data_IF_375208335293
#
_entry.id   IF_375208335293
#
_cell.length_a   1.000
_cell.length_b   1.000
_cell.length_c   1.000
_cell.angle_alpha   90.00
_cell.angle_beta   90.00
_cell.angle_gamma   90.00
#
_symmetry.space_group_name_H-M   'P 1'
#
loop_
_entity.id
_entity.type
_entity.pdbx_description
1 polymer ?
#
# COMPACT_ATOMS: atom_id res chain seq x y z
N UNK A 1 -16.42 -16.66 3.34
CA UNK A 1 -17.56 -16.20 3.78
C UNK A 1 -17.85 -15.47 4.81
N UNK A 2 -16.53 -14.25 5.31
CA UNK A 2 -16.73 -13.32 5.96
C UNK A 2 -17.36 -12.10 5.45
N UNK A 3 -17.52 -11.41 3.97
CA UNK A 3 -18.00 -10.73 3.69
C UNK A 3 -19.12 -10.39 3.09
N UNK A 4 -20.15 -11.77 3.01
CA UNK A 4 -21.62 -11.96 3.09
C UNK A 4 -22.51 -11.63 4.85
N UNK A 5 -21.21 -12.00 5.74
CA UNK A 5 -21.47 -11.77 7.29
C UNK A 5 -21.52 -9.98 7.55
N UNK A 6 -20.62 -9.74 6.79
CA UNK A 6 -20.33 -8.03 7.34
C UNK A 6 -21.68 -7.23 7.24
N UNK A 7 -22.18 -7.88 5.40
CA UNK A 7 -23.84 -7.65 5.12
C UNK A 7 -25.14 -8.19 5.61
N UNK A 8 -24.71 -9.19 6.07
CA UNK A 8 -25.81 -9.84 7.03
C UNK A 8 -25.88 -9.45 8.27
N UNK A 9 -24.54 -9.20 9.01
CA UNK A 9 -24.79 -9.08 10.63
C UNK A 9 -24.28 -7.78 11.47
N UNK A 10 -25.68 -7.11 11.18
CA UNK A 10 -25.59 -5.68 11.90
C UNK A 10 -26.80 -4.91 11.62
N UNK A 11 -28.18 -5.32 11.18
CA UNK A 11 -29.34 -5.12 10.39
C UNK A 11 -30.18 -5.17 11.71
N UNK A 12 -29.68 -4.61 12.94
CA UNK A 12 -30.63 -4.02 14.22
C UNK A 12 -31.03 -2.15 13.63
N UNK A 13 -30.95 -2.38 12.46
CA UNK A 13 -31.79 -1.04 11.69
C UNK A 13 -32.53 -1.22 11.25
N UNK A 14 -33.95 -1.36 11.61
CA UNK A 14 -35.58 -1.22 10.57
C UNK A 14 -35.74 -1.71 9.98
N UNK A 15 -35.79 -3.31 10.13
CA UNK A 15 -35.97 -4.07 9.69
C UNK A 15 -37.46 -4.45 8.54
N UNK A 16 -38.31 -3.44 8.46
CA UNK A 16 -39.04 -3.05 8.00
C UNK A 16 -39.19 -3.05 6.14
N UNK A 17 -37.97 -2.43 6.08
CA UNK A 17 -38.06 -2.46 4.52
C UNK A 17 -37.78 -3.83 3.76
N UNK A 18 -36.62 -4.74 4.35
CA UNK A 18 -35.76 -5.29 3.76
C UNK A 18 -36.75 -6.65 3.86
N UNK A 19 -37.94 -6.18 4.81
CA UNK A 19 -38.87 -7.79 4.93
C UNK A 19 -40.10 -7.70 3.65
N UNK A 20 -40.33 -6.56 3.47
CA UNK A 20 -41.05 -6.45 2.52
C UNK A 20 -40.57 -6.20 0.94
N UNK A 21 -39.78 -5.51 1.01
CA UNK A 21 -38.91 -6.20 -0.41
C UNK A 21 -38.60 -7.39 -0.80
N UNK A 22 -38.13 -8.45 0.06
CA UNK A 22 -38.40 -9.67 0.30
C UNK A 22 -39.88 -10.55 0.01
N UNK A 23 -40.46 -9.82 0.49
CA UNK A 23 -42.28 -10.50 0.48
C UNK A 23 -42.41 -10.15 -1.27
N UNK A 24 -42.50 -8.66 -1.43
CA UNK A 24 -42.99 -8.06 -2.99
C UNK A 24 -41.99 -8.47 -3.99
N UNK A 25 -40.83 -8.86 -3.67
CA UNK A 25 -39.80 -9.04 -4.94
C UNK A 25 -39.12 -10.85 -4.59
N UNK A 26 -39.82 -12.06 -4.47
CA UNK A 26 -39.59 -13.20 -4.12
C UNK A 26 -38.54 -13.58 -5.42
N UNK A 27 -36.75 -13.73 -4.49
CA UNK A 27 -35.76 -14.25 -5.73
C UNK A 27 -35.79 -15.36 -6.51
N UNK A 28 -36.00 -15.75 -8.02
CA UNK A 28 -36.23 -16.48 -8.64
C UNK A 28 -34.94 -17.64 -8.23
N UNK A 29 -35.68 -18.90 -8.71
CA UNK A 29 -34.27 -20.19 -8.07
C UNK A 29 -32.93 -19.67 -8.91
N UNK A 30 -32.90 -19.16 -10.12
CA UNK A 30 -31.76 -18.76 -10.41
C UNK A 30 -30.81 -17.54 -9.85
N UNK A 31 -31.36 -16.67 -9.36
CA UNK A 31 -30.62 -15.95 -8.31
C UNK A 31 -30.01 -16.46 -7.02
N UNK A 32 -31.08 -17.27 -6.80
CA UNK A 32 -30.74 -17.91 -5.39
C UNK A 32 -29.58 -19.27 -5.66
N UNK A 33 -29.51 -19.60 -6.77
CA UNK A 33 -28.22 -20.42 -7.44
C UNK A 33 -27.40 -19.41 -7.03
N UNK A 34 -27.30 -17.84 -7.88
CA UNK A 34 -26.19 -17.20 -7.99
C UNK A 34 -25.75 -17.04 -7.17
N UNK A 35 -26.90 -16.76 -5.22
CA UNK A 35 -26.33 -16.22 -4.59
C UNK A 35 -24.74 -17.23 -3.39
N UNK A 36 -25.21 -18.23 -4.23
CA UNK A 36 -23.43 -19.22 -3.55
C UNK A 36 -22.41 -18.79 -4.06
N UNK A 37 -22.64 -17.81 -4.68
CA UNK A 37 -21.47 -17.30 -5.89
C UNK A 37 -21.19 -16.25 -5.32
N UNK A 38 -20.06 -15.77 -4.87
CA UNK A 38 -20.08 -14.30 -4.64
C UNK A 38 -19.15 -13.16 -5.40
N UNK A 39 -19.83 -12.76 -5.67
CA UNK A 39 -19.69 -11.53 -7.14
C UNK A 39 -19.45 -10.05 -6.54
N UNK A 40 -18.27 -9.28 -6.76
CA UNK A 40 -17.64 -8.57 -6.29
C UNK A 40 -18.47 -7.02 -6.51
N UNK A 41 -18.91 -6.81 -8.12
CA UNK A 41 -19.64 -6.53 -8.78
C UNK A 41 -20.98 -6.15 -8.28
N UNK A 42 -21.43 -6.74 -8.58
CA UNK A 42 -23.42 -7.09 -7.78
C UNK A 42 -23.40 -6.87 -6.41
N UNK A 43 -22.48 -7.11 -5.84
CA UNK A 43 -22.36 -7.05 -4.31
C UNK A 43 -22.12 -5.68 -4.03
N UNK A 44 -21.00 -4.49 -4.42
CA UNK A 44 -20.94 -3.30 -4.03
C UNK A 44 -22.28 -2.48 -4.20
N UNK A 45 -22.63 -2.93 -6.04
CA UNK A 45 -23.71 -1.95 -6.22
C UNK A 45 -25.07 -2.21 -5.78
N UNK A 46 -25.25 -3.73 -4.92
CA UNK A 46 -26.75 -4.30 -4.67
C UNK A 46 -27.42 -2.77 -3.86
N UNK A 47 -26.75 -2.17 -2.93
CA UNK A 47 -27.64 -0.66 -1.86
C UNK A 47 -27.33 0.28 -2.62
N UNK A 48 -26.88 0.49 -4.03
CA UNK A 48 -27.30 1.63 -4.58
C UNK A 48 -28.40 2.29 -5.14
N UNK A 49 -29.10 2.96 -4.88
CA UNK A 49 -30.58 3.60 -5.38
C UNK A 49 -30.57 3.09 -7.34
N UNK A 50 -30.10 3.29 -7.96
CA UNK A 50 -30.11 2.57 -9.40
C UNK A 50 -30.42 1.51 -9.47
N UNK A 51 -30.03 0.97 -8.25
CA UNK A 51 -30.41 -1.48 -8.09
C UNK A 51 -31.47 -1.48 -7.57
N UNK A 52 -31.93 -0.77 -6.14
CA UNK A 52 -32.58 -0.79 -5.05
C UNK A 52 -34.01 -0.48 -6.05
N UNK A 53 -35.01 -1.75 -5.67
CA UNK A 53 -36.43 -1.81 -6.60
C UNK A 53 -37.19 -0.38 -5.89
N UNK A 54 -37.49 0.44 -7.20
CA UNK A 54 -38.24 1.59 -6.74
C UNK A 54 -39.25 1.82 -6.25
N UNK A 55 -40.66 0.63 -5.95
CA UNK A 55 -41.29 1.30 -5.82
C UNK A 55 -41.34 0.88 -3.73
N UNK A 56 -40.01 0.57 -3.10
CA UNK A 56 -39.56 0.51 -1.89
C UNK A 56 -38.85 1.25 -1.48
N UNK A 57 -38.59 2.58 -0.89
CA UNK A 57 -38.22 3.65 -1.12
C UNK A 57 -37.12 3.42 0.21
N UNK A 58 -35.46 2.80 -0.25
CA UNK A 58 -34.84 2.71 1.38
C UNK A 58 -34.53 3.91 1.88
N UNK A 59 -34.45 3.29 3.45
CA UNK A 59 -34.53 4.21 4.20
C UNK A 59 -33.50 5.64 4.38
N UNK A 60 -32.35 5.02 3.86
CA UNK A 60 -31.24 5.93 3.23
C UNK A 60 -30.41 5.84 2.37
N UNK A 61 -30.15 6.83 1.32
CA UNK A 61 -29.40 6.43 0.41
C UNK A 61 -27.98 6.62 0.67
N UNK A 62 -27.23 5.84 0.25
CA UNK A 62 -26.04 5.17 0.16
C UNK A 62 -25.64 5.83 -1.28
N UNK A 63 -24.43 6.58 -1.52
CA UNK A 63 -24.12 7.01 -2.65
C UNK A 63 -22.39 6.88 -2.90
N UNK A 64 -21.70 6.42 -3.84
CA UNK A 64 -20.38 6.72 -4.01
C UNK A 64 -19.93 7.61 -5.31
N UNK A 65 -19.06 8.71 -5.36
CA UNK A 65 -18.60 9.36 -6.30
C UNK A 65 -17.15 9.39 -6.36
N UNK A 66 -16.96 9.54 -7.58
CA UNK A 66 -15.18 9.56 -8.36
C UNK A 66 -14.94 11.36 -8.20
N UNK A 67 -14.77 12.43 -7.69
CA UNK A 67 -14.67 13.45 -7.43
C UNK A 67 -12.99 14.02 -7.48
N UNK A 68 -12.86 15.08 -8.17
CA UNK A 68 -11.69 15.86 -8.11
C UNK A 68 -11.27 16.09 -6.33
N UNK A 69 -9.61 15.83 -6.70
CA UNK A 69 -8.95 15.61 -5.15
C UNK A 69 -8.72 17.04 -4.98
N UNK A 70 -10.02 18.37 -5.36
CA UNK A 70 -9.99 19.96 -5.01
C UNK A 70 -10.75 19.73 -3.42
N UNK A 71 -9.77 20.83 -3.35
CA UNK A 71 -10.09 21.54 -1.81
C UNK A 71 -11.74 21.42 -1.93
N UNK A 72 -12.28 21.23 -0.64
CA UNK A 72 -13.67 21.59 -0.52
C UNK A 72 -13.76 21.76 1.34
N UNK A 73 -14.94 22.35 1.79
CA UNK A 73 -14.67 22.68 3.26
C UNK A 73 -15.50 21.18 3.59
N UNK A 74 -16.20 20.96 2.92
CA UNK A 74 -17.15 19.39 3.58
C UNK A 74 -16.22 18.23 3.69
N UNK A 75 -14.93 18.32 2.64
CA UNK A 75 -13.90 16.93 3.13
C UNK A 75 -12.94 17.64 4.02
N UNK A 76 -12.61 18.99 4.35
CA UNK A 76 -11.77 19.46 5.18
C UNK A 76 -12.77 18.66 6.87
N UNK A 77 -13.98 19.01 6.97
CA UNK A 77 -14.53 19.07 8.11
C UNK A 77 -14.41 17.07 8.08
N UNK A 78 -14.51 16.28 7.23
CA UNK A 78 -14.13 14.99 7.06
C UNK A 78 -12.71 14.58 8.16
N UNK A 79 -11.76 15.14 7.17
CA UNK A 79 -10.43 15.45 7.83
C UNK A 79 -10.02 15.78 9.16
N UNK A 80 -11.06 17.09 9.63
CA UNK A 80 -10.54 17.89 10.86
C UNK A 80 -11.17 16.49 12.08
N UNK A 81 -12.92 16.06 11.51
CA UNK A 81 -13.19 14.84 12.92
C UNK A 81 -12.36 13.51 12.51
N UNK A 82 -11.69 12.80 11.20
CA UNK A 82 -11.21 11.92 11.48
C UNK A 82 -9.04 12.16 12.50
N UNK A 83 -8.55 13.15 12.12
CA UNK A 83 -7.25 13.26 13.04
C UNK A 83 -7.78 13.71 14.60
N UNK A 84 -9.11 14.31 14.94
CA UNK A 84 -9.23 14.36 16.17
C UNK A 84 -9.52 13.21 16.77
N UNK A 85 -10.46 12.14 16.18
CA UNK A 85 -10.96 11.36 17.00
C UNK A 85 -10.51 10.03 16.61
N UNK A 86 -9.59 9.60 15.38
CA UNK A 86 -9.05 8.22 15.55
C UNK A 86 -6.96 8.48 15.46
N UNK A 87 -6.59 9.83 15.09
CA UNK A 87 -5.30 10.28 15.88
C UNK A 87 -5.29 10.89 16.89
N UNK A 88 -6.47 11.29 17.21
CA UNK A 88 -6.05 12.49 18.56
C UNK A 88 -5.15 13.64 18.58
N UNK A 89 -4.94 14.43 17.41
CA UNK A 89 -4.50 15.54 16.89
C UNK A 89 -5.19 16.64 17.84
N UNK A 90 -4.49 17.06 17.99
CA UNK A 90 -4.14 18.99 18.98
C UNK A 90 -5.43 19.69 17.40
N UNK A 91 -5.28 21.13 18.01
CA UNK A 91 -6.13 22.22 17.44
C UNK A 91 -4.98 22.72 16.30
N UNK A 92 -3.82 23.11 16.81
CA UNK A 92 -2.70 23.55 16.16
C UNK A 92 -2.13 22.61 14.73
N UNK A 93 -2.75 21.06 15.14
CA UNK A 93 -1.87 20.31 14.24
C UNK A 93 -3.20 20.00 13.04
N UNK A 94 -4.26 20.50 13.09
CA UNK A 94 -5.30 20.47 12.10
C UNK A 94 -5.71 21.51 11.48
N UNK A 95 -4.79 21.77 10.18
CA UNK A 95 -5.15 23.08 9.30
C UNK A 95 -5.62 22.74 7.99
N UNK A 96 -6.22 23.91 7.12
CA UNK A 96 -6.60 23.48 5.88
C UNK A 96 -5.53 23.78 5.21
N UNK A 97 -4.39 24.13 5.27
CA UNK A 97 -3.14 24.25 4.76
C UNK A 97 -2.86 22.61 4.73
N UNK A 98 -2.81 22.43 5.65
CA UNK A 98 -1.67 20.80 6.02
C UNK A 98 -2.54 19.87 5.15
N UNK A 99 -4.23 20.03 5.39
CA UNK A 99 -5.17 18.90 4.61
C UNK A 99 -4.76 19.52 2.82
N UNK A 100 -4.82 20.71 2.44
CA UNK A 100 -4.32 20.61 1.10
C UNK A 100 -3.12 20.39 0.82
N UNK A 101 -2.21 20.19 1.67
CA UNK A 101 -0.81 19.89 1.11
C UNK A 101 -0.39 18.76 1.02
N UNK A 102 -1.51 17.84 1.93
CA UNK A 102 -1.43 16.37 1.94
C UNK A 102 -2.37 15.43 0.67
N UNK A 103 -3.60 16.12 0.88
CA UNK A 103 -4.76 15.05 0.52
C UNK A 103 -4.98 15.82 -0.96
N UNK A 104 -4.26 17.02 -1.01
CA UNK A 104 -4.94 17.56 -2.66
C UNK A 104 -3.58 17.98 -3.38
N UNK A 105 -2.43 17.75 -2.68
CA UNK A 105 -1.38 18.43 -4.19
C UNK A 105 -0.75 17.42 -4.55
N UNK A 106 -1.63 16.54 -5.63
CA UNK A 106 -0.53 15.58 -6.18
C UNK A 106 0.13 16.15 -7.42
N UNK A 107 1.43 15.67 -7.47
CA UNK A 107 2.53 15.66 -8.91
C UNK A 107 1.48 14.75 -10.05
N UNK A 108 0.41 13.81 -9.59
CA UNK A 108 0.00 13.25 -10.78
C UNK A 108 -1.67 14.13 -11.38
N UNK A 109 -1.21 14.61 -12.16
CA UNK A 109 -2.34 15.60 -13.06
C UNK A 109 -3.67 14.94 -13.66
N UNK A 110 -4.44 14.96 -13.04
CA UNK A 110 -6.21 14.43 -13.87
C UNK A 110 -6.11 14.48 -15.03
N UNK A 111 -6.62 13.64 -15.72
CA UNK A 111 -6.48 13.57 -17.06
C UNK A 111 -6.92 12.24 -17.59
N UNK A 112 -7.78 12.12 -19.52
CA UNK A 112 -8.58 11.23 -19.82
C UNK A 112 -7.20 10.68 -20.55
N UNK A 113 -7.37 8.79 -20.53
CA UNK A 113 -6.45 8.33 -21.57
C UNK A 113 -7.32 7.95 -22.78
N UNK A 114 -6.80 7.71 -23.40
CA UNK A 114 -7.43 7.55 -25.01
C UNK A 114 -8.31 7.06 -24.90
N UNK A 115 -8.73 6.09 -24.01
CA UNK A 115 -10.34 5.33 -23.43
C UNK A 115 -10.89 5.94 -22.91
N UNK A 116 -10.97 7.04 -22.30
CA UNK A 116 -11.91 7.88 -21.40
C UNK A 116 -11.59 7.57 -20.02
N UNK A 117 -10.81 6.67 -19.58
CA UNK A 117 -10.27 6.07 -18.32
C UNK A 117 -9.27 7.24 -17.86
N UNK A 118 -9.62 8.03 -16.23
CA UNK A 118 -9.69 8.54 -15.78
C UNK A 118 -8.10 8.17 -14.83
N UNK A 119 -6.73 9.15 -15.37
CA UNK A 119 -5.78 8.87 -14.52
C UNK A 119 -5.59 10.20 -13.85
N UNK A 120 -4.56 9.90 -12.91
CA UNK A 120 -4.20 11.07 -12.02
C UNK A 120 -4.88 11.04 -10.50
N UNK A 121 -5.31 12.46 -9.90
CA UNK A 121 -4.95 11.72 -8.10
C UNK A 121 -6.78 12.39 -8.27
N UNK A 122 -7.82 11.32 -7.39
CA UNK A 122 -9.13 11.66 -7.13
C UNK A 122 -9.42 11.15 -5.99
N UNK A 123 -10.89 11.87 -5.09
CA UNK A 123 -11.28 11.90 -4.26
C UNK A 123 -12.46 10.63 -4.48
N UNK A 124 -12.49 9.61 -4.13
CA UNK A 124 -13.92 8.50 -3.65
C UNK A 124 -14.61 8.93 -2.62
N UNK A 125 -15.48 9.49 -2.81
CA UNK A 125 -16.40 10.24 -1.45
C UNK A 125 -17.55 9.32 -1.58
N UNK A 126 -17.98 8.78 -0.05
CA UNK A 126 -19.21 8.08 0.33
C UNK A 126 -20.36 8.94 1.14
N UNK A 127 -21.40 8.76 0.60
CA UNK A 127 -22.32 9.66 1.81
C UNK A 127 -23.19 8.59 1.48
N UNK A 128 -24.40 9.20 2.67
CA UNK A 128 -25.13 8.35 3.36
C UNK A 128 -25.84 9.80 3.61
N UNK A 129 -26.87 9.51 2.93
CA UNK A 129 -28.17 10.91 2.90
C UNK A 129 -27.74 12.03 2.08
N UNK A 130 -26.71 12.42 1.51
CA UNK A 130 -25.99 13.40 1.10
C UNK A 130 -24.96 14.17 1.88
N UNK A 131 -24.98 13.48 3.74
CA UNK A 131 -23.55 13.45 4.24
C UNK A 131 -22.86 13.12 3.90
N UNK A 132 -21.37 13.91 3.42
CA UNK A 132 -20.29 12.80 3.21
C UNK A 132 -19.26 12.19 4.27
N UNK A 133 -19.49 11.23 4.32
CA UNK A 133 -18.85 10.00 6.16
C UNK A 133 -17.94 9.64 5.86
N UNK A 134 -17.20 9.61 4.47
CA UNK A 134 -15.85 8.81 4.06
C UNK A 134 -15.39 8.83 3.10
N UNK A 135 -14.01 8.95 3.01
CA UNK A 135 -13.10 9.19 1.77
C UNK A 135 -12.01 8.40 1.60
N UNK A 136 -12.01 7.87 0.13
CA UNK A 136 -10.73 7.62 -0.49
C UNK A 136 -9.85 8.66 -1.36
N UNK A 137 -8.72 8.70 -0.66
CA UNK A 137 -7.62 9.58 -1.65
C UNK A 137 -6.78 8.73 -2.45
N UNK A 138 -7.38 8.21 -3.96
CA UNK A 138 -6.89 7.78 -5.04
C UNK A 138 -5.82 8.15 -6.00
N UNK A 139 -4.62 7.48 -5.80
CA UNK A 139 -4.00 7.56 -7.70
C UNK A 139 -4.02 6.67 -8.31
N UNK A 140 -4.85 6.92 -9.94
CA UNK A 140 -5.34 6.23 -11.08
C UNK A 140 -4.12 6.40 -12.25
N UNK A 141 -3.72 5.35 -12.06
CA UNK A 141 -2.95 4.96 -12.99
C UNK A 141 -2.46 4.33 -14.13
N UNK A 142 -1.78 3.91 -14.97
CA UNK A 142 -1.96 2.95 -16.30
C UNK A 142 -2.87 2.21 -16.03
N UNK A 143 -2.57 1.46 -15.44
CA UNK A 143 -2.37 -0.40 -15.06
C UNK A 143 -3.12 -0.21 -13.73
N UNK A 144 -3.28 0.64 -12.73
CA UNK A 144 -3.37 0.33 -11.51
C UNK A 144 -4.29 1.62 -10.78
N UNK A 145 -5.46 1.21 -9.67
CA UNK A 145 -6.16 1.98 -8.98
C UNK A 145 -4.66 1.72 -7.19
N UNK A 146 -4.66 2.70 -7.25
CA UNK A 146 -3.80 3.07 -5.89
C UNK A 146 -4.09 3.84 -4.71
N UNK A 147 -4.15 2.96 -3.56
CA UNK A 147 -5.01 3.72 -2.37
C UNK A 147 -3.87 4.13 -2.08
N UNK A 148 -4.04 5.82 -1.84
CA UNK A 148 -3.06 6.38 -1.10
C UNK A 148 -3.58 6.65 0.50
N UNK A 149 -4.59 7.10 0.79
CA UNK A 149 -5.08 7.09 2.30
C UNK A 149 -6.55 7.05 2.08
N UNK A 150 -7.03 6.76 3.69
CA UNK A 150 -8.72 6.85 3.66
C UNK A 150 -8.57 7.65 5.30
N UNK A 151 -9.92 8.07 5.07
CA UNK A 151 -10.69 8.50 6.31
C UNK A 151 -12.10 8.57 6.49
N UNK A 152 -12.72 8.50 7.91
CA UNK A 152 -14.21 8.21 7.68
C UNK A 152 -14.55 9.48 9.56
N UNK A 153 -15.76 9.66 9.04
CA UNK A 153 -16.48 10.39 10.24
C UNK A 153 -16.45 9.39 11.81
N UNK A 154 -15.97 9.82 12.99
CA UNK A 154 -16.12 9.08 13.50
C UNK A 154 -17.54 7.90 14.15
N UNK A 155 -18.99 8.65 13.93
CA UNK A 155 -19.90 8.07 14.05
C UNK A 155 -20.15 6.79 13.29
N UNK A 156 -19.01 6.29 12.36
CA UNK A 156 -19.25 5.64 11.17
C UNK A 156 -18.26 3.90 11.80
N UNK A 157 -17.50 4.00 12.60
CA UNK A 157 -15.96 3.78 12.84
C UNK A 157 -16.47 2.39 13.19
N UNK A 158 -18.00 2.07 13.69
CA UNK A 158 -18.35 0.40 13.68
C UNK A 158 -18.14 -0.46 12.57
N UNK A 159 -18.54 0.36 11.54
CA UNK A 159 -18.67 -0.21 10.14
C UNK A 159 -17.74 -0.83 9.34
N UNK A 160 -16.44 -0.54 9.91
CA UNK A 160 -14.95 -0.90 8.93
C UNK A 160 -14.75 -0.60 7.88
N UNK A 161 -15.18 0.60 7.31
CA UNK A 161 -14.94 1.53 6.00
C UNK A 161 -13.90 1.36 5.72
N UNK A 162 -12.85 1.05 6.07
CA UNK A 162 -11.66 0.60 4.97
C UNK A 162 -11.57 -0.50 4.32
N UNK A 163 -12.45 -1.77 5.06
CA UNK A 163 -12.80 -3.11 4.36
C UNK A 163 -14.23 -2.69 2.67
N UNK A 164 -14.63 -1.95 3.36
CA UNK A 164 -15.63 -1.61 2.07
C UNK A 164 -15.22 -0.47 1.42
N UNK A 165 -13.87 0.05 1.35
CA UNK A 165 -13.17 1.04 0.71
C UNK A 165 -12.27 0.10 -0.30
N UNK A 166 -11.84 -0.81 0.18
CA UNK A 166 -10.92 -1.85 -0.61
C UNK A 166 -11.44 -2.50 -1.66
N UNK A 167 -13.15 -3.13 -1.23
CA UNK A 167 -14.27 -3.75 -1.62
C UNK A 167 -14.22 -2.78 -3.07
N UNK A 168 -14.80 -1.46 -2.54
CA UNK A 168 -14.91 -0.25 -3.87
C UNK A 168 -14.16 0.15 -4.79
N UNK A 169 -12.70 0.34 -4.72
CA UNK A 169 -11.57 0.52 -5.02
C UNK A 169 -11.45 -1.00 -6.08
N UNK A 170 -10.79 -2.25 -5.64
CA UNK A 170 -11.02 -2.98 -5.97
C UNK A 170 -12.60 -3.51 -7.72
N UNK A 171 -13.43 -3.20 -7.02
CA UNK A 171 -14.49 -2.90 -7.89
C UNK A 171 -14.36 -1.81 -9.55
N UNK A 172 -14.13 -0.38 -8.67
CA UNK A 172 -13.91 0.70 -9.60
C UNK A 172 -12.57 0.04 -10.28
N UNK A 173 -11.48 -0.90 -9.73
CA UNK A 173 -10.48 -0.78 -10.88
C UNK A 173 -10.86 -2.34 -12.20
N UNK A 174 -11.86 -3.26 -11.52
CA UNK A 174 -12.38 -4.24 -12.83
C UNK A 174 -13.33 -2.93 -13.82
N UNK A 175 -14.54 -2.11 -13.51
CA UNK A 175 -15.21 -1.24 -13.62
C UNK A 175 -14.34 -0.39 -15.06
N UNK A 176 -13.50 -0.03 -14.71
CA UNK A 176 -12.77 0.83 -15.72
C UNK A 176 -11.45 0.27 -15.92
N UNK A 177 -11.17 -0.99 -15.75
CA UNK A 177 -9.93 -1.34 -17.01
C UNK A 177 -9.33 -1.12 -16.28
N UNK A 178 -8.44 -1.13 -14.92
CA UNK A 178 -7.56 -1.33 -14.20
C UNK A 178 -7.36 -2.99 -14.33
N UNK A 179 -6.06 -2.75 -14.07
CA UNK A 179 -5.25 -4.58 -14.00
C UNK A 179 -5.38 -5.20 -12.53
N UNK A 180 -4.69 -4.12 -11.65
CA UNK A 180 -4.31 -3.47 -10.30
C UNK A 180 -5.02 -2.97 -9.44
N UNK A 181 -4.98 -3.39 -7.79
CA UNK A 181 -5.62 -2.75 -6.88
C UNK A 181 -4.32 -2.56 -6.38
N UNK A 182 -4.02 -1.77 -5.89
CA UNK A 182 -2.93 -1.40 -4.74
C UNK A 182 -2.96 -0.88 -3.33
N UNK A 183 -3.24 -1.65 -2.44
CA UNK A 183 -4.08 -1.38 -1.17
C UNK A 183 -2.80 -0.45 -0.10
N UNK A 184 -1.73 -0.36 -1.16
CA UNK A 184 -0.85 0.58 -0.18
C UNK A 184 0.05 -0.97 0.43
N UNK A 185 1.23 -0.15 1.72
CA UNK A 185 2.14 -0.97 2.17
C UNK A 185 1.17 -2.03 2.62
N UNK A 186 2.03 -3.44 2.99
CA UNK A 186 1.80 -4.23 4.20
C UNK A 186 2.51 -4.74 5.50
N UNK A 187 2.40 -4.26 6.36
CA UNK A 187 2.84 -4.68 7.12
C UNK A 187 2.43 -5.75 8.49
N UNK A 188 3.01 -7.07 8.12
CA UNK A 188 2.57 -8.43 8.64
C UNK A 188 2.09 -8.25 10.02
N UNK A 189 2.97 -7.67 10.89
CA UNK A 189 2.55 -7.31 12.27
C UNK A 189 2.17 -6.83 12.73
N UNK A 190 1.19 -5.70 11.87
CA UNK A 190 0.90 -4.63 11.66
C UNK A 190 -0.80 -4.52 12.20
N UNK A 191 -1.70 -4.67 13.41
CA UNK A 191 -2.66 -5.35 13.52
C UNK A 191 -3.66 -4.12 12.71
N UNK A 192 -3.58 -2.86 12.10
CA UNK A 192 -4.33 -2.39 11.37
C UNK A 192 -4.19 -2.45 9.88
N UNK A 193 -3.28 -3.33 9.59
CA UNK A 193 -3.08 -3.83 8.16
C UNK A 193 -3.11 -5.02 8.25
N UNK A 194 -3.36 -5.83 9.25
CA UNK A 194 -3.78 -7.59 8.73
C UNK A 194 -4.86 -7.83 7.70
N UNK A 195 -5.88 -6.58 7.87
CA UNK A 195 -7.18 -6.81 6.90
C UNK A 195 -7.09 -7.65 5.75
N UNK A 196 -5.96 -6.10 4.59
CA UNK A 196 -5.23 -6.06 3.43
C UNK A 196 -4.95 -7.97 3.16
N UNK A 197 -4.48 -8.51 3.75
CA UNK A 197 -3.96 -9.96 4.09
C UNK A 197 -5.13 -10.85 3.42
N UNK A 198 -6.50 -10.73 3.93
CA UNK A 198 -7.98 -11.28 3.42
C UNK A 198 -7.90 -11.26 2.00
N UNK A 199 -8.00 -10.18 1.14
CA UNK A 199 -8.45 -10.63 0.10
C UNK A 199 -7.27 -11.40 -0.74
N UNK A 200 -8.11 -11.90 -2.23
CA UNK A 200 -7.38 -12.81 -3.18
C UNK A 200 -7.88 -12.55 -4.47
N UNK A 201 -6.74 -13.14 -5.73
CA UNK A 201 -5.40 -13.34 -4.78
C UNK A 201 -5.01 -11.89 -4.92
N UNK A 202 -3.73 -12.37 -4.57
CA UNK A 202 -2.81 -11.00 -3.92
C UNK A 202 -1.31 -11.12 -3.73
N UNK A 203 -0.48 -10.17 -3.55
CA UNK A 203 0.95 -10.49 -4.40
C UNK A 203 1.38 -9.17 -2.87
N UNK A 204 2.72 -9.85 -2.67
CA UNK A 204 3.71 -8.31 -2.36
C UNK A 204 4.60 -8.75 -3.38
N UNK A 205 5.11 -7.43 -2.71
CA UNK A 205 6.83 -6.78 -4.00
C UNK A 205 7.61 -7.18 -2.38
N UNK A 206 8.45 -8.33 -3.32
CA UNK A 206 9.97 -8.54 -2.55
C UNK A 206 10.59 -7.29 -2.88
N UNK A 207 11.35 -6.54 -1.83
CA UNK A 207 12.29 -5.93 -2.82
C UNK A 207 13.73 -5.97 -2.37
N UNK A 208 14.23 -7.60 -2.89
CA UNK A 208 15.74 -7.79 -3.22
C UNK A 208 15.50 -7.86 -4.70
N UNK A 209 14.85 -8.94 -4.85
CA UNK A 209 14.89 -9.05 -6.62
C UNK A 209 13.78 -7.97 -7.08
N UNK A 210 12.89 -7.04 -6.64
CA UNK A 210 11.40 -6.65 -7.11
C UNK A 210 10.26 -7.35 -7.80
N UNK A 211 10.54 -8.83 -7.41
CA UNK A 211 9.47 -9.41 -7.81
C UNK A 211 8.22 -9.49 -7.28
N UNK A 212 6.91 -9.90 -8.08
CA UNK A 212 5.63 -9.88 -7.18
C UNK A 212 5.66 -11.69 -6.96
N UNK A 213 5.71 -11.61 -5.39
CA UNK A 213 5.37 -12.91 -4.62
C UNK A 213 4.13 -13.16 -4.03
N UNK A 214 3.53 -14.29 -4.37
CA UNK A 214 1.72 -14.44 -3.72
C UNK A 214 1.95 -14.69 -2.42
N UNK A 215 1.24 -13.82 -1.83
CA UNK A 215 0.65 -13.76 -0.22
C UNK A 215 0.19 -15.23 0.24
N UNK A 216 0.50 -16.16 -0.09
CA UNK A 216 0.13 -17.49 0.54
C UNK A 216 0.59 -17.98 1.82
N UNK A 217 0.01 -19.03 2.48
CA UNK A 217 1.11 -19.36 3.52
C UNK A 217 2.16 -19.60 3.50
N UNK A 218 2.85 -20.10 2.67
CA UNK A 218 4.35 -20.05 2.66
C UNK A 218 5.21 -18.64 3.00
N UNK A 219 5.08 -17.65 2.24
CA UNK A 219 4.86 -16.19 2.50
C UNK A 219 4.85 -15.40 3.98
N UNK A 220 2.86 -16.27 4.72
CA UNK A 220 2.85 -15.83 5.57
C UNK A 220 4.19 -16.59 7.06
N UNK A 221 4.37 -17.99 6.65
CA UNK A 221 4.91 -18.40 7.41
C UNK A 221 6.12 -17.73 7.90
N UNK A 222 7.04 -17.06 6.56
CA UNK A 222 8.01 -16.12 6.48
C UNK A 222 8.37 -14.79 7.17
N UNK A 223 7.04 -14.23 7.31
CA UNK A 223 6.88 -13.07 7.62
C UNK A 223 6.69 -13.50 9.02
N UNK A 224 6.36 -14.31 9.42
CA UNK A 224 6.13 -14.80 10.89
C UNK A 224 7.36 -15.16 11.46
N UNK A 225 8.09 -15.69 10.89
CA UNK A 225 9.58 -16.48 11.28
C UNK A 225 10.94 -14.93 11.18
N UNK A 226 10.50 -14.03 10.11
CA UNK A 226 11.76 -13.60 9.59
C UNK A 226 11.08 -11.69 9.72
N UNK A 227 12.17 -10.67 11.10
CA UNK A 227 11.96 -9.08 10.36
C UNK A 227 11.81 -9.22 8.84
N UNK A 228 12.68 -9.12 8.24
CA UNK A 228 12.73 -9.02 6.93
C UNK A 228 11.95 -10.39 5.53
N UNK A 229 10.72 -10.05 5.48
CA UNK A 229 10.45 -11.59 4.62
C UNK A 229 10.70 -11.31 2.92
N UNK A 230 11.88 -12.04 2.39
CA UNK A 230 12.62 -12.24 1.20
C UNK A 230 12.18 -13.71 0.25
N UNK A 231 11.00 -13.98 0.00
CA UNK A 231 11.41 -15.35 -1.13
C UNK A 231 12.47 -15.30 -2.10
N UNK A 232 12.51 -14.55 -2.74
CA UNK A 232 14.05 -14.56 -3.19
C UNK A 232 15.27 -15.02 -2.68
N UNK A 233 15.65 -14.17 -1.40
CA UNK A 233 16.38 -14.84 -0.53
C UNK A 233 16.70 -16.25 -0.19
N UNK A 234 15.14 -16.41 0.24
CA UNK A 234 14.97 -17.64 0.89
C UNK A 234 14.84 -18.78 -0.09
N UNK A 235 14.43 -18.68 -1.22
CA UNK A 235 15.03 -19.46 -2.48
C UNK A 235 16.16 -19.86 -2.99
N UNK A 236 16.89 -18.62 -3.25
CA UNK A 236 18.31 -18.55 -3.02
C UNK A 236 19.12 -19.61 -1.63
N UNK A 237 18.87 -19.41 -0.59
CA UNK A 237 19.06 -20.54 0.67
C UNK A 237 18.82 -21.68 0.48
N UNK A 238 18.06 -22.13 0.20
CA UNK A 238 17.48 -23.37 0.33
C UNK A 238 17.85 -23.98 -0.88
N UNK A 239 18.13 -23.06 -2.13
CA UNK A 239 19.49 -23.95 -3.54
C UNK A 239 20.48 -24.30 -2.82
N UNK A 240 21.56 -23.37 -1.90
CA UNK A 240 22.70 -23.51 -1.36
C UNK A 240 23.16 -24.76 -0.34
N UNK A 241 21.65 -24.83 0.46
CA UNK A 241 21.63 -25.90 1.40
C UNK A 241 21.48 -27.67 0.32
N UNK A 242 20.85 -27.53 -0.82
CA UNK A 242 20.69 -28.78 -1.42
C UNK A 242 21.97 -28.92 -2.10
N UNK A 243 22.62 -27.99 -2.78
CA UNK A 243 23.90 -28.02 -3.01
C UNK A 243 24.50 -28.98 -1.88
N UNK A 244 25.38 -28.42 -0.63
CA UNK A 244 25.81 -28.94 0.11
C UNK A 244 25.66 -30.34 0.51
N UNK A 245 24.33 -31.04 0.36
CA UNK A 245 24.04 -32.18 0.59
C UNK A 245 24.26 -33.00 -0.32
N UNK A 246 24.45 -32.58 -1.52
CA UNK A 246 24.82 -33.48 -2.82
C UNK A 246 26.31 -33.95 -2.60
N UNK A 247 27.22 -32.83 -1.81
CA UNK A 247 28.89 -33.32 -1.81
C UNK A 247 29.33 -33.35 -0.63
N UNK A 248 29.51 -34.56 -0.12
CA UNK A 248 30.08 -34.80 1.35
C UNK A 248 29.75 -36.70 1.80
N UNK A 249 30.29 -37.61 0.95
CA UNK A 249 30.66 -38.97 1.56
C UNK A 249 31.32 -39.05 2.88
N UNK A 250 30.61 -38.79 3.99
CA UNK A 250 32.05 -39.29 5.18
C UNK A 250 30.37 -39.93 6.41
N UNK A 251 30.85 -41.12 7.08
CA UNK A 251 29.60 -41.42 7.92
C UNK A 251 29.70 -40.44 9.19
N UNK A 252 28.56 -41.17 9.69
CA UNK A 252 27.63 -40.21 10.77
C UNK A 252 28.30 -40.37 12.32
N UNK A 253 29.30 -39.52 12.36
CA UNK A 253 29.46 -39.31 13.90
C UNK A 253 28.33 -39.20 14.72
N UNK A 254 28.20 -39.90 16.25
CA UNK A 254 27.01 -39.99 17.16
C UNK A 254 26.43 -38.90 17.49
N UNK A 255 24.98 -38.33 16.99
CA UNK A 255 24.66 -37.05 17.79
C UNK A 255 24.28 -37.50 19.01
N UNK A 256 24.77 -36.71 19.82
CA UNK A 256 24.16 -36.90 20.85
C UNK A 256 22.87 -35.63 21.27
N UNK A 257 21.69 -36.26 22.18
CA UNK A 257 20.32 -35.91 22.22
C UNK A 257 20.69 -34.50 22.96
N UNK A 258 21.55 -33.22 22.89
CA UNK A 258 21.08 -31.86 23.46
C UNK A 258 21.29 -30.90 22.20
N UNK A 259 21.39 -31.18 21.24
CA UNK A 259 21.21 -30.22 20.22
C UNK A 259 20.01 -29.91 19.59
N UNK A 260 18.28 -30.31 20.50
CA UNK A 260 17.10 -30.46 20.25
C UNK A 260 16.49 -29.24 20.57
N UNK A 261 17.37 -28.58 22.17
CA UNK A 261 16.76 -27.52 22.82
C UNK A 261 17.76 -26.20 22.69
N UNK A 262 18.61 -26.37 22.02
CA UNK A 262 19.61 -24.46 21.24
C UNK A 262 18.55 -23.85 20.87
N UNK A 263 17.86 -24.61 19.45
CA UNK A 263 17.15 -23.60 18.46
C UNK A 263 15.82 -22.34 19.24
N UNK A 264 15.47 -22.39 20.43
CA UNK A 264 14.48 -21.89 20.85
C UNK A 264 14.89 -20.07 21.56
N UNK A 265 16.66 -20.02 21.18
CA UNK A 265 16.84 -19.19 22.24
C UNK A 265 17.78 -18.15 21.79
N UNK A 266 17.67 -17.23 20.12
CA UNK A 266 18.69 -16.21 20.19
C UNK A 266 17.65 -15.53 19.14
N UNK A 267 16.73 -14.79 19.82
CA UNK A 267 15.97 -13.64 20.25
C UNK A 267 16.58 -12.35 19.97
N UNK A 268 17.75 -12.13 19.11
CA UNK A 268 18.51 -10.82 18.72
C UNK A 268 18.16 -10.55 17.45
N UNK A 269 17.51 -9.08 17.10
CA UNK A 269 17.04 -8.39 15.83
C UNK A 269 18.12 -8.68 15.04
N UNK A 270 19.43 -8.16 15.26
CA UNK A 270 20.33 -8.20 14.44
C UNK A 270 21.06 -9.65 13.72
N UNK A 271 20.58 -10.53 13.95
CA UNK A 271 21.14 -11.64 12.68
C UNK A 271 19.92 -12.13 11.81
N UNK A 272 20.29 -11.49 10.76
CA UNK A 272 20.05 -11.59 9.27
C UNK A 272 21.42 -11.85 8.88
N UNK A 273 21.54 -12.99 8.86
CA UNK A 273 23.17 -13.37 8.52
C UNK A 273 23.75 -12.97 7.16
N UNK A 274 24.79 -11.85 7.12
CA UNK A 274 24.83 -11.13 5.83
C UNK A 274 25.09 -9.89 5.83
N UNK A 275 23.92 -8.89 6.61
CA UNK A 275 23.87 -7.25 6.82
C UNK A 275 23.62 -6.87 8.08
N UNK A 276 25.08 -6.05 8.98
CA UNK A 276 24.92 -5.34 10.29
C UNK A 276 24.27 -4.33 10.11
N UNK A 277 22.75 -4.58 10.62
CA UNK A 277 21.83 -3.40 10.76
C UNK A 277 22.43 -2.54 11.65
N UNK A 278 23.04 -0.94 11.37
CA UNK A 278 23.82 -0.48 12.59
C UNK A 278 22.62 0.59 13.49
N UNK A 279 21.71 0.95 13.15
CA UNK A 279 20.33 1.05 13.66
C UNK A 279 18.88 0.10 13.65
N UNK A 280 18.47 -0.40 14.66
CA UNK A 280 17.77 -1.39 14.38
C UNK A 280 16.12 -0.48 14.79
N UNK A 281 16.39 0.38 15.46
CA UNK A 281 15.44 0.88 15.53
C UNK A 281 15.13 2.42 14.84
N UNK A 282 13.58 2.48 13.87
CA UNK A 282 14.12 3.73 13.10
C UNK A 282 13.87 5.26 13.38
N UNK A 283 13.71 5.48 14.36
CA UNK A 283 13.92 7.08 14.38
C UNK A 283 15.13 6.96 15.13
N UNK A 284 15.75 6.14 15.30
CA UNK A 284 17.51 6.37 15.94
C UNK A 284 18.19 6.56 14.57
N UNK A 285 17.82 5.04 13.20
CA UNK A 285 17.74 5.63 12.37
C UNK A 285 17.97 7.02 11.34
N UNK A 286 16.79 6.99 11.24
CA UNK A 286 16.42 8.71 10.32
C UNK A 286 17.18 9.67 11.83
N UNK A 287 17.62 9.65 12.83
CA UNK A 287 17.84 10.69 13.76
C UNK A 287 19.88 10.25 13.24
N UNK A 288 20.22 9.42 12.70
CA UNK A 288 21.81 9.01 12.69
C UNK A 288 22.48 10.34 11.97
N UNK A 289 22.13 10.94 10.92
CA UNK A 289 22.79 11.36 9.70
C UNK A 289 23.33 11.14 8.97
N UNK A 290 23.13 9.55 8.91
CA UNK A 290 23.95 8.68 8.03
C UNK A 290 22.74 8.35 6.34
N UNK A 291 23.64 7.94 5.36
CA UNK A 291 22.95 8.02 3.97
C UNK A 291 22.04 6.75 4.24
N UNK A 292 20.84 6.97 3.55
CA UNK A 292 20.10 5.53 3.23
C UNK A 292 20.88 4.11 2.97
N UNK A 293 22.25 4.49 2.30
CA UNK A 293 22.70 3.64 1.37
C UNK A 293 23.63 2.90 2.46
N UNK A 294 24.20 3.62 3.86
CA UNK A 294 24.82 3.25 4.72
C UNK A 294 24.22 2.93 5.85
N UNK A 295 22.72 3.29 5.70
CA UNK A 295 21.62 2.30 7.19
C UNK A 295 21.52 0.98 6.15
N UNK A 296 22.17 0.28 5.09
CA UNK A 296 20.88 -0.98 4.46
C UNK A 296 20.15 -1.14 4.37
N UNK A 297 19.24 0.13 4.13
CA UNK A 297 17.45 0.05 3.53
C UNK A 297 17.44 -0.78 2.84
N UNK A 298 16.34 -1.79 2.86
CA UNK A 298 15.87 -2.67 2.12
C UNK A 298 15.37 -2.11 0.66
N UNK A 299 15.82 -2.39 -0.48
CA UNK A 299 14.82 -2.01 -1.94
C UNK A 299 15.72 -0.86 -2.42
N UNK A 300 16.59 -0.46 -1.48
CA UNK A 300 17.94 0.64 -1.92
C UNK A 300 18.74 -0.10 -2.98
N UNK A 301 19.26 -0.19 -3.71
CA UNK A 301 20.29 -0.29 -4.90
C UNK A 301 21.44 -0.31 -4.40
N UNK A 302 22.61 -1.10 -3.87
CA UNK A 302 23.63 -0.74 -3.39
C UNK A 302 24.54 -0.12 -4.02
N UNK A 303 25.71 0.88 -3.42
CA UNK A 303 26.40 1.70 -4.01
C UNK A 303 27.02 1.51 -5.27
N UNK A 304 28.20 -0.22 -4.74
CA UNK A 304 28.92 -0.83 -6.06
C UNK A 304 28.38 -1.55 -6.98
N UNK A 305 26.70 -1.71 -6.97
CA UNK A 305 26.17 -2.31 -7.94
C UNK A 305 25.24 -0.72 -9.10
N UNK A 306 24.93 0.25 -8.20
CA UNK A 306 24.33 1.50 -8.40
C UNK A 306 25.76 2.38 -9.86
N UNK A 307 26.88 2.36 -9.14
CA UNK A 307 27.72 2.89 -10.31
C UNK A 307 28.08 1.98 -11.66
N UNK A 308 28.00 0.49 -11.33
CA UNK A 308 27.75 -0.28 -12.51
C UNK A 308 26.75 0.17 -13.87
N UNK A 309 25.69 0.81 -13.14
CA UNK A 309 24.55 0.75 -13.63
C UNK A 309 24.07 2.40 -14.39
N UNK A 310 24.66 3.35 -13.53
CA UNK A 310 24.67 4.80 -13.73
C UNK A 310 25.59 5.49 -13.44
N UNK A 311 25.84 6.49 -14.26
CA UNK A 311 26.80 7.48 -14.24
C UNK A 311 26.21 8.56 -13.79
N UNK A 312 26.60 9.19 -11.75
CA UNK A 312 25.70 9.91 -11.04
C UNK A 312 26.39 11.30 -11.86
N UNK A 313 27.72 11.22 -12.37
CA UNK A 313 28.41 12.61 -12.74
C UNK A 313 27.26 13.25 -14.28
N UNK A 314 26.57 12.18 -14.93
CA UNK A 314 25.90 12.84 -16.14
C UNK A 314 24.57 13.00 -16.38
N UNK A 315 24.08 13.07 -15.07
CA UNK A 315 22.28 12.99 -14.92
C UNK A 315 22.18 14.16 -14.29
N UNK A 316 21.09 14.47 -14.81
CA UNK A 316 20.21 15.92 -15.06
C UNK A 316 19.86 16.67 -14.26
N UNK A 317 19.83 17.71 -13.97
CA UNK A 317 19.50 18.53 -13.08
C UNK A 317 18.68 19.90 -13.42
N UNK A 318 17.67 20.13 -12.98
CA UNK A 318 16.74 21.92 -13.71
C UNK A 318 16.68 22.67 -12.20
N UNK A 319 17.91 23.84 -12.95
CA UNK A 319 18.10 24.71 -12.02
C UNK A 319 17.60 26.22 -12.27
N UNK A 320 15.61 26.00 -12.51
CA UNK A 320 14.97 27.02 -12.44
C UNK A 320 14.71 28.09 -14.20
N UNK A 321 15.51 29.25 -13.56
CA UNK A 321 16.24 29.73 -14.88
C UNK A 321 17.37 29.85 -15.79
N UNK A 322 18.35 28.91 -15.08
CA UNK A 322 19.50 28.20 -15.46
C UNK A 322 19.35 26.96 -16.56
N UNK A 323 18.57 26.75 -16.85
CA UNK A 323 18.01 25.16 -17.96
C UNK A 323 18.10 24.02 -17.28
N UNK A 324 18.54 22.88 -17.74
CA UNK A 324 18.77 21.73 -17.82
C UNK A 324 20.89 21.34 -17.67
N UNK A 325 21.18 20.95 -16.53
CA UNK A 325 22.54 20.78 -16.35
C UNK A 325 23.25 19.54 -15.91
N UNK A 326 24.18 19.28 -16.47
CA UNK A 326 24.37 17.78 -16.23
C UNK A 326 25.32 18.23 -14.56
N UNK A 327 25.16 17.01 -13.68
CA UNK A 327 25.45 16.90 -12.11
C UNK A 327 27.13 17.67 -11.96
N UNK A 328 27.70 16.99 -12.70
CA UNK A 328 29.13 17.26 -12.99
C UNK A 328 29.41 19.31 -12.70
N UNK A 329 28.97 19.81 -13.49
CA UNK A 329 28.64 21.03 -13.85
C UNK A 329 28.30 21.85 -12.26
N UNK A 330 27.61 21.55 -11.78
CA UNK A 330 27.57 21.97 -10.17
C UNK A 330 28.59 21.93 -9.42
N UNK A 331 28.95 23.26 -8.77
CA UNK A 331 30.21 23.66 -8.16
C UNK A 331 30.40 22.85 -6.88
N UNK A 332 29.36 22.28 -6.05
CA UNK A 332 30.02 21.53 -4.84
C UNK A 332 29.34 20.42 -5.14
N UNK A 333 29.22 20.02 -6.70
CA UNK A 333 29.13 17.92 -6.72
C UNK A 333 30.28 17.85 -6.23
N UNK A 334 31.68 18.00 -6.49
CA UNK A 334 32.68 17.14 -5.77
C UNK A 334 33.33 17.21 -4.62
N UNK A 335 31.77 18.45 -3.78
CA UNK A 335 32.40 18.75 -2.28
C UNK A 335 32.08 17.69 -1.36
N UNK A 336 31.36 16.93 -1.57
CA UNK A 336 31.24 15.90 -0.68
C UNK A 336 31.12 14.70 -1.32
N UNK A 337 31.02 13.08 -0.48
CA UNK A 337 30.88 11.85 -0.94
C UNK A 337 29.21 11.45 -0.95
N UNK A 338 29.15 10.58 -2.05
CA UNK A 338 28.20 9.54 -2.07
C UNK A 338 27.42 8.97 -0.84
N UNK A 339 28.27 8.72 0.37
CA UNK A 339 27.90 8.77 1.23
C UNK A 339 27.48 9.53 2.38
N UNK A 340 27.27 10.46 2.03
CA UNK A 340 26.90 11.72 3.03
C UNK A 340 25.96 12.36 2.44
N UNK A 341 24.16 11.75 3.57
CA UNK A 341 23.48 11.99 3.01
C UNK A 341 22.69 13.80 2.82
N UNK A 342 24.05 14.58 3.46
CA UNK A 342 24.14 16.12 3.12
C UNK A 342 24.88 16.31 1.97
N UNK A 343 25.54 15.90 1.43
CA UNK A 343 25.93 16.31 -0.08
C UNK A 343 24.66 16.34 -1.12
N UNK A 344 25.51 17.35 -2.25
CA UNK A 344 24.31 17.12 -3.48
C UNK A 344 24.65 15.20 -4.27
N UNK A 345 25.95 15.15 -3.88
CA UNK A 345 26.51 13.67 -4.45
C UNK A 345 25.50 12.82 -4.07
N UNK A 346 25.76 12.84 -2.33
CA UNK A 346 25.12 12.02 -1.68
C UNK A 346 23.18 11.60 -1.80
N UNK A 347 22.79 12.94 -1.88
CA UNK A 347 21.07 12.99 -2.13
C UNK A 347 20.89 12.35 -3.54
N UNK A 348 22.02 12.83 -4.62
CA UNK A 348 21.90 12.25 -5.89
C UNK A 348 22.03 10.63 -5.76
N UNK A 349 22.88 10.09 -5.18
CA UNK A 349 23.17 8.96 -5.25
C UNK A 349 21.99 8.14 -4.36
N UNK A 350 20.96 8.71 -3.32
CA UNK A 350 20.41 8.19 -2.42
C UNK A 350 19.25 8.19 -3.48
N UNK A 351 19.07 9.36 -4.18
CA UNK A 351 17.84 9.47 -5.11
C UNK A 351 17.70 8.44 -6.52
N UNK A 352 18.86 8.13 -7.09
CA UNK A 352 19.20 6.82 -8.35
C UNK A 352 19.32 5.54 -7.49
N UNK A 353 19.83 5.53 -6.47
CA UNK A 353 19.62 4.16 -5.33
C UNK A 353 17.70 4.10 -5.36
N UNK A 354 17.25 4.97 -5.09
CA UNK A 354 15.81 4.28 -4.60
C UNK A 354 15.02 4.66 -5.93
N UNK A 355 14.88 5.11 -7.18
CA UNK A 355 14.40 5.07 -8.09
C UNK A 355 14.65 4.15 -8.94
N UNK A 356 15.82 3.71 -8.82
CA UNK A 356 16.41 2.48 -9.83
C UNK A 356 16.99 2.83 -11.08
N UNK A 357 18.31 2.10 -12.10
CA UNK A 357 18.77 2.67 -12.86
C UNK A 357 18.30 3.37 -14.15
N UNK A 358 17.19 2.60 -14.09
CA UNK A 358 16.25 3.27 -15.74
C UNK A 358 15.60 4.51 -15.24
N UNK A 359 15.20 4.43 -14.03
CA UNK A 359 14.58 6.16 -14.25
C UNK A 359 15.53 7.18 -14.31
N UNK A 360 16.84 6.81 -12.86
CA UNK A 360 17.75 7.61 -12.79
C UNK A 360 18.44 8.26 -14.29
N UNK A 361 18.52 7.42 -15.56
CA UNK A 361 18.97 7.60 -16.70
C UNK A 361 18.05 8.53 -17.13
N UNK A 362 16.97 9.00 -17.04
CA UNK A 362 15.96 9.81 -17.98
C UNK A 362 15.01 10.60 -17.12
N UNK A 363 15.46 10.83 -15.84
CA UNK A 363 14.97 11.79 -15.22
C UNK A 363 15.73 12.88 -15.07
N UNK A 364 14.92 14.16 -15.43
CA UNK A 364 15.74 15.69 -14.75
C UNK A 364 15.47 16.19 -13.78
N UNK A 365 16.16 15.98 -12.54
CA UNK A 365 16.29 16.17 -11.11
C UNK A 365 15.74 18.07 -10.57
#
# INVERSE_FOLDING_TARGET
>A
MAIADIAKQKTQVSALPTLEASIKYPKSKAEKKQENDFNLLSTVHEPERTTVKPDIPPEHIFTVTLEPDDFTEEKFALFDNYQRHVHHEGDDDISKAGFKRFLCSSPLHRHNSNGSKPLGSWHHCYRLDGRLIAMSVLDLLPHAVSGVYFLYHSDFEKWSFGKLSALREAALALERGYEFYYMGYYIHGCRKMRYKGDYRPQYVLDLHEFTWDPLDDEMRRLMESRSYASMSKERARMASLEGKESGGDEPPSKASKQDVDAAAASDDPANVAGEDIKHPIPLEASSSGLSLLELGMPGLTPLPDLHRQVDLDTMQVHLGRDGVHEMQDIVSWHSGAETESRSIKGAIAEYASAVGPEIAKEVVS
#
